data_IF_859403844720
#
_entry.id   IF_859403844720
#
_cell.length_a   1.000
_cell.length_b   1.000
_cell.length_c   1.000
_cell.angle_alpha   90.00
_cell.angle_beta   90.00
_cell.angle_gamma   90.00
#
_symmetry.space_group_name_H-M   'P 1'
#
loop_
_entity.id
_entity.type
_entity.pdbx_description
1 polymer ?
#
# COMPACT_ATOMS: atom_id res chain seq x y z
N UNK A 1 8.92 16.20 12.89
CA UNK A 1 9.74 16.45 11.36
C UNK A 1 9.63 15.40 10.45
N UNK A 2 9.18 17.03 9.59
CA UNK A 2 8.43 16.52 8.17
C UNK A 2 10.16 15.90 7.30
N UNK A 3 10.23 14.77 7.42
CA UNK A 3 11.03 14.46 6.04
C UNK A 3 10.41 14.64 4.86
N UNK A 4 10.93 14.95 3.89
CA UNK A 4 10.07 15.01 2.24
C UNK A 4 9.78 13.51 2.11
N UNK A 5 8.98 12.96 2.73
CA UNK A 5 8.48 11.45 2.80
C UNK A 5 7.22 11.29 2.47
N UNK A 6 6.71 10.88 1.55
CA UNK A 6 5.29 9.94 1.53
C UNK A 6 4.96 8.91 1.69
N UNK A 7 3.65 8.90 1.91
CA UNK A 7 3.25 7.22 2.20
C UNK A 7 3.75 5.92 1.13
N UNK A 8 4.40 5.00 1.12
CA UNK A 8 4.43 4.27 -0.06
C UNK A 8 3.45 4.32 -1.24
N UNK A 9 4.22 4.34 -2.46
CA UNK A 9 4.11 4.40 -3.51
C UNK A 9 5.15 2.78 -4.12
N UNK A 10 4.55 2.01 -4.72
CA UNK A 10 4.93 0.59 -5.64
C UNK A 10 5.06 0.73 -6.88
N UNK A 11 5.66 0.76 -7.54
CA UNK A 11 5.94 0.92 -9.02
C UNK A 11 6.27 -0.69 -10.04
N UNK A 12 6.88 -1.27 -8.80
CA UNK A 12 7.55 -2.60 -9.72
C UNK A 12 7.42 -3.64 -8.80
N UNK A 13 7.79 -5.03 -9.44
CA UNK A 13 7.60 -5.99 -8.79
C UNK A 13 9.37 -6.31 -7.63
N UNK A 14 10.23 -5.38 -8.36
CA UNK A 14 10.96 -5.65 -7.73
C UNK A 14 11.09 -4.52 -6.10
N UNK A 15 10.45 -3.58 -6.57
CA UNK A 15 10.19 -2.82 -5.01
C UNK A 15 9.04 -3.63 -4.12
N UNK A 16 7.99 -4.47 -4.83
CA UNK A 16 7.34 -4.76 -4.20
C UNK A 16 8.28 -6.08 -3.25
N UNK A 17 9.39 -6.95 -3.84
CA UNK A 17 10.04 -7.59 -2.90
C UNK A 17 10.82 -7.12 -2.09
N UNK A 18 11.51 -6.22 -2.14
CA UNK A 18 12.20 -4.80 -1.53
C UNK A 18 11.40 -4.77 -0.37
N UNK A 19 9.86 -4.48 -0.32
CA UNK A 19 9.05 -3.96 0.58
C UNK A 19 8.91 -5.23 1.74
N UNK A 20 8.52 -5.80 0.77
CA UNK A 20 8.47 -7.24 1.74
C UNK A 20 9.16 -8.04 2.47
N UNK A 21 10.67 -8.47 1.63
CA UNK A 21 11.56 -8.28 2.46
C UNK A 21 12.13 -7.42 4.38
N UNK A 22 11.96 -6.09 3.62
CA UNK A 22 11.64 -4.85 4.38
C UNK A 22 10.74 -5.23 5.89
N UNK A 23 9.61 -5.36 5.65
CA UNK A 23 8.27 -5.67 6.66
C UNK A 23 8.87 -7.19 7.41
N UNK A 24 9.18 -8.27 7.03
CA UNK A 24 9.51 -9.52 7.64
C UNK A 24 10.70 -9.29 8.69
N UNK A 25 11.75 -8.72 7.88
CA UNK A 25 13.25 -7.89 9.03
C UNK A 25 12.45 -7.25 9.86
N UNK A 26 11.38 -6.06 10.10
CA UNK A 26 10.93 -5.16 11.13
C UNK A 26 9.71 -6.02 11.96
N UNK A 27 9.89 -7.48 11.13
CA UNK A 27 8.93 -8.61 12.21
C UNK A 27 7.55 -7.80 12.63
N UNK A 28 7.15 -6.90 11.34
CA UNK A 28 5.72 -6.80 11.44
C UNK A 28 4.58 -7.64 11.67
N UNK A 29 3.89 -7.62 12.41
CA UNK A 29 2.94 -9.07 12.64
C UNK A 29 1.58 -8.89 12.34
N UNK A 30 1.19 -7.22 11.60
CA UNK A 30 -0.03 -6.82 11.12
C UNK A 30 0.00 -6.25 9.90
N UNK A 31 -0.53 -5.87 8.70
CA UNK A 31 -0.88 -5.81 7.32
C UNK A 31 -0.18 -3.61 7.35
N UNK A 32 -0.38 -3.42 6.02
CA UNK A 32 0.67 -2.54 6.05
C UNK A 32 -0.16 -1.30 5.18
N UNK A 33 -0.26 -0.42 5.17
CA UNK A 33 -0.96 0.81 4.71
C UNK A 33 -0.12 1.37 3.51
N UNK A 34 -0.31 1.29 2.41
CA UNK A 34 0.32 2.31 1.05
C UNK A 34 -0.17 3.55 1.15
N UNK A 35 0.59 3.85 0.65
CA UNK A 35 0.11 5.87 -0.09
C UNK A 35 -1.09 5.73 -1.71
N UNK A 36 -2.13 4.92 -1.50
CA UNK A 36 -3.25 5.25 -2.13
C UNK A 36 -4.62 5.10 -1.66
N UNK A 37 -5.43 5.92 -2.41
CA UNK A 37 -6.65 6.24 -2.05
C UNK A 37 -7.10 5.93 -3.44
N UNK A 38 -8.91 5.48 -3.03
CA UNK A 38 -9.94 5.35 -4.49
C UNK A 38 -10.65 6.11 -4.07
N UNK A 39 -10.93 7.35 -5.44
CA UNK A 39 -11.68 8.10 -5.56
C UNK A 39 -12.78 7.64 -7.25
N UNK A 40 -13.80 8.03 -6.67
CA UNK A 40 -14.89 7.67 -7.65
C UNK A 40 -14.41 6.00 -8.41
N UNK A 41 -14.17 4.76 -7.67
CA UNK A 41 -13.91 3.87 -8.76
C UNK A 41 -12.58 3.61 -9.16
N UNK A 42 -11.30 4.53 -8.81
CA UNK A 42 -10.10 4.84 -9.21
C UNK A 42 -9.25 4.93 -8.10
N UNK A 43 -8.43 3.71 -7.99
CA UNK A 43 -7.13 4.30 -7.18
C UNK A 43 -5.94 5.21 -7.47
N UNK A 44 -5.12 5.90 -6.60
CA UNK A 44 -4.65 6.70 -7.02
C UNK A 44 -3.61 7.23 -5.82
N UNK A 45 -2.10 6.54 -6.00
CA UNK A 45 -1.12 7.41 -5.69
C UNK A 45 -1.46 8.82 -4.49
N UNK A 46 -0.90 9.07 -3.48
CA UNK A 46 -0.81 10.33 -2.80
C UNK A 46 0.13 10.76 -3.16
N UNK A 47 1.11 10.36 -3.36
CA UNK A 47 2.74 11.09 -3.91
C UNK A 47 2.59 11.79 -5.18
N UNK A 48 0.99 11.70 -6.00
CA UNK A 48 0.97 12.01 -7.36
C UNK A 48 1.50 11.69 -8.15
N UNK A 49 2.53 10.10 -8.39
CA UNK A 49 2.73 9.16 -9.10
C UNK A 49 1.64 8.65 -9.73
N UNK A 50 2.01 8.26 -11.00
CA UNK A 50 1.14 7.07 -11.74
C UNK A 50 1.16 6.10 -11.33
N UNK A 51 -0.31 5.18 -11.27
CA UNK A 51 -1.16 4.43 -11.20
C UNK A 51 -0.45 3.69 -12.10
N UNK A 52 0.82 3.03 -12.90
CA UNK A 52 1.17 2.13 -13.32
C UNK A 52 1.68 0.38 -12.98
N UNK A 53 1.27 -0.01 -11.63
CA UNK A 53 1.75 -1.14 -11.41
C UNK A 53 0.32 -1.41 -10.57
N UNK A 54 0.26 -2.73 -10.55
CA UNK A 54 -1.15 -3.30 -9.51
C UNK A 54 -0.88 -4.77 -9.37
N UNK A 55 -0.57 -5.21 -7.81
CA UNK A 55 -0.18 -6.19 -7.42
C UNK A 55 -1.42 -6.75 -6.71
N UNK A 56 -2.95 -6.63 -6.96
CA UNK A 56 -4.23 -7.34 -5.98
C UNK A 56 -3.76 -8.84 -5.63
N UNK A 57 -4.37 -8.73 -4.29
CA UNK A 57 -5.07 -10.44 -4.18
C UNK A 57 -5.79 -10.66 -5.24
N UNK A 58 -6.34 -11.57 -4.83
CA UNK A 58 -7.43 -12.23 -5.46
C UNK A 58 -8.58 -12.36 -5.25
N UNK A 59 -9.51 -11.77 -6.61
CA UNK A 59 -10.75 -11.20 -5.97
C UNK A 59 -10.59 -9.65 -4.69
N UNK A 60 -9.53 -9.11 -5.40
CA UNK A 60 -9.33 -7.91 -5.00
C UNK A 60 -9.36 -6.78 -5.69
N UNK A 61 -9.38 -5.66 -5.54
CA UNK A 61 -10.05 -4.80 -4.57
C UNK A 61 -11.64 -5.41 -4.29
N UNK A 62 -11.98 -5.34 -3.54
CA UNK A 62 -13.73 -5.35 -3.13
C UNK A 62 -14.59 -3.57 -3.37
N UNK A 63 -16.09 -3.65 -3.45
CA UNK A 63 -16.82 -2.18 -4.20
C UNK A 63 -17.24 -1.90 -2.92
N UNK A 64 -16.82 -2.58 -1.56
CA UNK A 64 -17.48 -1.75 -0.59
C UNK A 64 -17.03 -0.84 0.01
N UNK A 65 -18.35 0.90 -0.06
CA UNK A 65 -18.14 2.15 -0.18
C UNK A 65 -16.83 2.82 0.54
N UNK A 66 -16.87 2.20 1.73
CA UNK A 66 -15.84 2.46 2.99
C UNK A 66 -14.36 1.99 2.44
N UNK A 67 -14.05 0.98 1.99
CA UNK A 67 -12.50 0.53 1.62
C UNK A 67 -12.10 1.44 0.71
N UNK A 68 -11.40 2.33 1.28
CA UNK A 68 -11.14 3.13 0.10
C UNK A 68 -9.51 3.43 0.22
N UNK A 69 -8.64 3.08 1.34
CA UNK A 69 -7.29 2.86 1.47
C UNK A 69 -7.10 1.54 1.50
N UNK A 70 -5.90 1.49 0.56
CA UNK A 70 -4.76 0.68 0.25
C UNK A 70 -3.74 -0.08 0.65
N UNK A 71 -3.79 -1.62 1.76
CA UNK A 71 -2.95 -2.15 2.07
C UNK A 71 -2.29 -3.84 1.39
N UNK A 72 -0.94 -3.69 2.30
CA UNK A 72 -0.74 -4.94 1.73
C UNK A 72 -0.96 -6.20 3.32
N UNK A 73 -1.85 -7.43 2.54
CA UNK A 73 -2.03 -8.19 3.13
C UNK A 73 -1.82 -9.85 3.42
N UNK A 74 -1.55 -9.89 2.13
CA UNK A 74 -0.85 -11.79 2.23
C UNK A 74 0.35 -12.21 2.74
N UNK A 75 0.39 -13.46 3.24
CA UNK A 75 1.22 -14.00 4.75
C UNK A 75 2.22 -13.63 4.10
N UNK A 76 2.91 -13.26 2.92
CA UNK A 76 4.05 -12.98 2.02
C UNK A 76 4.16 -11.01 2.22
N UNK A 77 3.90 -10.67 2.69
CA UNK A 77 3.79 -9.14 2.18
C UNK A 77 4.08 -8.44 0.60
N UNK A 78 3.34 -9.27 -0.05
CA UNK A 78 3.59 -9.02 -1.64
C UNK A 78 1.72 -8.33 -2.32
N UNK A 79 0.76 -8.91 -1.75
CA UNK A 79 -0.34 -8.58 -2.05
C UNK A 79 -1.37 -7.27 -1.44
N UNK A 80 -2.08 -6.95 -2.60
CA UNK A 80 -2.78 -5.47 -2.28
C UNK A 80 -3.88 -6.41 -2.33
N UNK A 81 -5.20 -5.51 -1.17
CA UNK A 81 -6.28 -5.18 -0.80
C UNK A 81 -6.50 -3.64 -0.13
N UNK A 82 -7.77 -3.51 -0.49
CA UNK A 82 -8.34 -2.30 -0.28
C UNK A 82 -9.37 -2.40 1.49
N UNK A 83 -9.45 -1.20 2.34
CA UNK A 83 -9.72 -1.49 3.67
C UNK A 83 -10.27 -0.50 3.92
N UNK A 84 -10.98 -0.22 5.42
CA UNK A 84 -11.18 1.02 6.03
C UNK A 84 -10.45 1.93 6.58
N UNK A 85 -10.05 2.98 5.77
CA UNK A 85 -8.83 3.65 6.00
C UNK A 85 -9.27 4.27 7.56
N UNK A 86 -9.91 4.40 8.62
CA UNK A 86 -10.20 3.80 9.90
C UNK A 86 -9.51 3.05 10.90
N UNK A 87 -9.07 2.19 10.33
CA UNK A 87 -8.20 1.00 10.66
C UNK A 87 -6.79 1.42 11.15
N UNK A 88 -6.47 1.37 12.40
CA UNK A 88 -5.26 1.47 12.99
C UNK A 88 -4.21 0.74 12.50
N UNK A 89 -3.36 0.95 11.37
CA UNK A 89 -2.45 -0.53 11.24
C UNK A 89 -1.11 0.82 10.31
N UNK A 90 -0.08 -0.22 10.78
CA UNK A 90 1.44 0.48 10.61
C UNK A 90 0.95 0.87 9.09
N UNK A 91 2.11 1.90 8.68
CA UNK A 91 2.60 2.43 7.22
C UNK A 91 4.05 2.52 7.24
N UNK A 92 4.14 2.31 5.69
CA UNK A 92 5.99 2.61 5.03
C UNK A 92 5.79 4.28 5.10
N UNK A 93 6.92 4.69 4.87
CA UNK A 93 7.10 5.86 4.07
C UNK A 93 8.09 5.90 2.60
N UNK A 94 8.17 6.61 1.86
CA UNK A 94 9.26 6.10 0.37
C UNK A 94 9.45 7.58 0.56
N UNK A 95 10.67 7.69 0.75
CA UNK A 95 11.63 9.11 0.64
C UNK A 95 11.98 9.48 -0.94
N UNK A 96 11.69 10.53 -1.35
CA UNK A 96 12.22 10.81 -2.80
C UNK A 96 13.43 11.16 -2.71
N UNK A 97 14.57 10.56 -3.89
CA UNK A 97 15.72 10.28 -3.60
C UNK A 97 16.79 11.52 -4.98
#
# INVERSE_FOLDING_TARGET
MSKNGHLLSIHSKEETEFVAALIQKARIGYDVWLGAHRYENAFMWLDGTKWDYTNFHEKQPNDLPQNNCLEIFDANFRKWTNYDCEREYPSICKLRV
#
